data_IF_854563601719
#
_entry.id   IF_854563601719
#
_cell.length_a   1.000
_cell.length_b   1.000
_cell.length_c   1.000
_cell.angle_alpha   90.00
_cell.angle_beta   90.00
_cell.angle_gamma   90.00
#
_symmetry.space_group_name_H-M   'P 1'
#
loop_
_entity.id
_entity.type
_entity.pdbx_description
1 polymer ?
#
# COMPACT_ATOMS: atom_id res chain seq x y z
N UNK A 1 -6.68 -2.67 -2.44
CA UNK A 1 -6.50 -4.38 -3.19
C UNK A 1 -6.55 -5.13 -2.79
N UNK A 2 -7.59 -6.13 -2.83
CA UNK A 2 -8.24 -7.85 -2.84
C UNK A 2 -7.92 -8.42 -3.10
N UNK A 3 -7.37 -10.02 -3.30
CA UNK A 3 -7.41 -10.96 -4.36
C UNK A 3 -7.80 -12.39 -3.28
N UNK A 4 -9.03 -12.89 -3.24
CA UNK A 4 -9.21 -13.98 -2.56
C UNK A 4 -9.38 -13.92 -1.27
N UNK A 5 -9.88 -12.89 -1.09
CA UNK A 5 -10.38 -12.22 0.67
C UNK A 5 -11.39 -12.36 0.74
N UNK A 6 -12.31 -13.19 0.73
CA UNK A 6 -13.59 -13.78 0.65
C UNK A 6 -14.37 -13.82 2.15
N UNK A 7 -13.23 -14.34 2.82
CA UNK A 7 -13.45 -14.20 4.16
C UNK A 7 -13.24 -13.59 5.03
N UNK A 8 -12.92 -12.22 4.96
CA UNK A 8 -12.43 -10.92 5.90
C UNK A 8 -12.78 -9.82 4.98
N UNK A 9 -13.79 -9.64 3.31
CA UNK A 9 -13.37 -8.30 3.01
C UNK A 9 -14.93 -7.89 3.63
N UNK A 10 -15.91 -8.64 3.83
CA UNK A 10 -16.97 -7.87 4.34
C UNK A 10 -16.77 -7.59 5.82
N UNK A 11 -15.89 -8.28 6.42
CA UNK A 11 -16.20 -7.65 8.16
C UNK A 11 -14.78 -6.43 7.40
N UNK A 12 -14.23 -6.12 7.32
CA UNK A 12 -13.17 -5.38 6.72
C UNK A 12 -13.75 -3.83 5.69
N UNK A 13 -14.72 -3.66 5.20
CA UNK A 13 -15.50 -3.21 4.74
C UNK A 13 -16.42 -2.42 5.55
N UNK A 14 -17.11 -3.41 6.82
CA UNK A 14 -18.02 -2.65 7.55
C UNK A 14 -17.65 -2.29 9.10
N UNK A 15 -16.40 -2.34 9.17
CA UNK A 15 -15.06 -2.04 10.15
C UNK A 15 -14.90 -0.54 9.68
N UNK A 16 -14.12 -0.77 8.55
CA UNK A 16 -14.07 0.52 7.42
C UNK A 16 -14.96 1.61 7.23
N UNK A 17 -16.19 1.51 6.92
CA UNK A 17 -17.55 1.93 6.83
C UNK A 17 -17.70 2.88 8.47
N UNK A 18 -17.89 1.81 9.00
CA UNK A 18 -18.33 2.45 10.33
C UNK A 18 -17.62 3.45 11.26
N UNK A 19 -15.87 2.93 11.18
CA UNK A 19 -14.90 3.72 11.85
C UNK A 19 -15.04 5.33 11.17
N UNK A 20 -15.32 5.00 9.38
CA UNK A 20 -14.92 6.31 9.02
C UNK A 20 -16.34 7.56 9.26
N UNK A 21 -17.48 6.40 9.11
CA UNK A 21 -18.76 7.44 9.72
C UNK A 21 -18.82 8.23 10.60
N UNK A 22 -18.00 8.02 11.60
CA UNK A 22 -17.55 8.42 13.07
C UNK A 22 -16.72 9.64 13.14
N UNK A 23 -15.71 9.88 11.73
CA UNK A 23 -15.27 10.70 11.45
C UNK A 23 -15.30 11.47 10.69
N UNK A 24 -15.81 11.29 9.58
CA UNK A 24 -16.39 12.17 8.53
C UNK A 24 -17.90 12.09 7.97
N UNK A 25 -18.59 13.36 7.70
CA UNK A 25 -19.60 13.35 7.12
C UNK A 25 -19.75 12.41 5.72
N UNK A 26 -20.98 12.10 5.10
CA UNK A 26 -21.10 11.62 3.97
C UNK A 26 -20.59 12.01 3.21
N UNK A 27 -19.72 11.50 2.18
CA UNK A 27 -19.49 12.39 0.92
C UNK A 27 -18.15 12.99 1.68
N UNK A 28 -17.78 12.98 2.40
CA UNK A 28 -16.35 13.24 2.73
C UNK A 28 -15.17 12.18 2.50
N UNK A 29 -15.37 11.23 2.58
CA UNK A 29 -14.59 10.13 2.17
C UNK A 29 -15.15 8.99 1.18
N UNK A 30 -14.15 8.15 0.51
CA UNK A 30 -14.58 6.91 0.08
C UNK A 30 -13.90 6.00 0.18
N UNK A 31 -14.26 4.58 0.12
CA UNK A 31 -13.61 3.48 0.55
C UNK A 31 -13.29 2.27 -1.14
N UNK A 32 -12.21 2.32 -1.61
CA UNK A 32 -12.21 2.07 -2.93
C UNK A 32 -11.79 0.07 -2.69
N UNK A 33 -12.27 -0.78 -3.05
CA UNK A 33 -11.73 -1.93 -2.92
C UNK A 33 -11.24 -2.66 -4.59
N UNK A 34 -10.45 -2.85 -4.55
CA UNK A 34 -9.86 -3.23 -5.86
C UNK A 34 -9.58 -4.82 -6.50
N UNK A 35 -10.09 -5.24 -7.15
CA UNK A 35 -10.07 -6.66 -7.13
C UNK A 35 -9.26 -7.35 -8.00
N UNK A 36 -7.86 -7.71 -8.34
CA UNK A 36 -6.78 -8.32 -8.60
C UNK A 36 -7.46 -9.54 -9.05
N UNK A 37 -8.42 -9.61 -9.52
CA UNK A 37 -9.19 -11.18 -10.61
C UNK A 37 -9.23 -11.86 -9.53
N UNK A 38 -9.70 -12.09 -8.72
CA UNK A 38 -9.50 -12.96 -7.52
C UNK A 38 -10.65 -14.19 -7.75
N UNK A 39 -10.71 -15.09 -7.82
CA UNK A 39 -11.01 -16.73 -7.92
C UNK A 39 -12.37 -17.26 -6.83
N UNK A 40 -12.55 -16.03 -5.85
CA UNK A 40 -13.25 -16.16 -4.83
C UNK A 40 -14.50 -14.95 -5.23
N UNK A 41 -15.46 -14.57 -4.60
CA UNK A 41 -16.61 -14.28 -4.46
C UNK A 41 -16.31 -12.71 -3.73
N UNK A 42 -15.08 -12.66 -3.47
CA UNK A 42 -14.75 -11.61 -2.70
C UNK A 42 -15.23 -9.98 -3.02
N UNK A 43 -15.15 -9.38 -4.66
CA UNK A 43 -15.56 -8.59 -5.16
C UNK A 43 -17.30 -8.31 -5.29
N UNK A 44 -17.87 -9.59 -5.22
CA UNK A 44 -19.52 -9.51 -5.05
C UNK A 44 -19.26 -9.21 -3.90
N UNK A 45 -19.08 -10.10 -2.78
CA UNK A 45 -19.60 -9.87 -0.86
C UNK A 45 -19.67 -8.26 -0.94
N UNK A 46 -18.45 -7.71 -1.39
CA UNK A 46 -18.39 -5.91 -1.22
C UNK A 46 -19.79 -5.49 -1.44
N UNK A 47 -19.83 -5.44 -3.28
CA UNK A 47 -21.10 -5.01 -3.72
C UNK A 47 -22.17 -5.51 -3.12
N UNK A 48 -22.83 -6.79 -2.68
CA UNK A 48 -23.88 -6.82 -1.63
C UNK A 48 -24.27 -6.52 -0.50
N UNK A 49 -23.02 -5.82 0.01
CA UNK A 49 -23.43 -5.35 0.77
C UNK A 49 -23.57 -3.59 1.32
N UNK A 50 -24.11 -3.11 -0.38
CA UNK A 50 -24.40 -1.88 -0.28
C UNK A 50 -24.13 -1.06 0.32
N UNK A 51 -23.30 -0.57 0.68
CA UNK A 51 -22.92 0.81 1.75
C UNK A 51 -22.22 1.97 0.69
N UNK A 52 -23.06 2.78 1.42
CA UNK A 52 -22.45 4.08 1.00
C UNK A 52 -21.14 4.70 0.68
N UNK A 53 -20.23 5.25 -0.19
CA UNK A 53 -19.21 5.67 0.14
C UNK A 53 -18.26 4.63 -0.55
N UNK A 54 -18.47 3.33 -0.60
CA UNK A 54 -17.94 2.09 -0.81
C UNK A 54 -18.13 1.57 -2.54
N UNK A 55 -16.93 1.63 -2.99
CA UNK A 55 -17.26 1.67 -4.45
C UNK A 55 -16.30 -0.07 -4.44
N UNK A 56 -16.33 -1.12 -5.52
CA UNK A 56 -15.52 -2.13 -6.28
C UNK A 56 -15.15 -1.49 -7.18
N UNK A 57 -13.84 -1.73 -7.75
CA UNK A 57 -13.35 -1.68 -9.44
C UNK A 57 -12.10 -2.88 -9.35
N UNK A 58 -11.93 -3.01 -10.38
CA UNK A 58 -10.63 -4.15 -10.39
C UNK A 58 -11.24 -4.78 -12.35
N UNK A 59 -10.49 -6.30 -12.27
CA UNK A 59 -10.46 -6.93 -13.37
C UNK A 59 -10.67 -7.97 -13.24
N UNK A 60 -10.96 -9.11 -14.20
CA UNK A 60 -11.06 -10.35 -14.64
C UNK A 60 -9.97 -11.30 -14.33
N UNK A 61 -8.61 -10.93 -14.70
CA UNK A 61 -7.42 -11.98 -14.35
C UNK A 61 -6.69 -11.25 -14.13
N UNK A 62 -6.60 -12.12 -12.92
CA UNK A 62 -4.84 -11.41 -11.66
C UNK A 62 -3.81 -10.96 -12.17
N UNK A 63 -3.12 -9.49 -12.03
CA UNK A 63 -2.29 -8.79 -12.98
C UNK A 63 -1.68 -8.55 -11.77
N UNK A 64 -1.38 -8.83 -10.58
CA UNK A 64 -0.52 -8.49 -9.64
C UNK A 64 -1.02 -7.31 -8.57
N UNK A 65 -0.75 -7.39 -7.76
CA UNK A 65 -1.16 -6.17 -6.60
C UNK A 65 -0.57 -4.25 -7.27
N UNK A 66 0.46 -4.53 -7.75
CA UNK A 66 0.70 -2.67 -8.12
C UNK A 66 -0.16 -2.58 -9.70
N UNK A 67 -1.08 -3.24 -10.26
CA UNK A 67 -1.96 -3.28 -10.91
C UNK A 67 -2.95 -2.95 -10.19
N UNK A 68 -3.48 -3.65 -9.05
CA UNK A 68 -4.82 -3.39 -8.37
C UNK A 68 -4.47 -2.04 -7.79
N UNK A 69 -3.59 -1.39 -7.07
CA UNK A 69 -3.31 -0.62 -6.00
C UNK A 69 -3.50 0.39 -6.93
N UNK A 70 -2.78 0.38 -8.79
CA UNK A 70 -3.00 1.76 -9.64
C UNK A 70 -4.71 1.46 -9.77
N UNK A 71 -4.98 0.44 -10.00
CA UNK A 71 -6.51 0.72 -10.65
C UNK A 71 -7.25 1.87 -9.54
N UNK A 72 -7.34 1.33 -8.47
CA UNK A 72 -7.71 2.05 -7.71
C UNK A 72 -7.56 3.64 -7.15
N UNK A 73 -6.38 4.05 -7.11
CA UNK A 73 -5.74 5.33 -7.24
C UNK A 73 -5.96 6.10 -8.25
N UNK A 74 -6.22 5.49 -9.52
CA UNK A 74 -7.10 5.98 -10.78
C UNK A 74 -8.50 5.95 -10.50
N UNK A 75 -8.81 5.50 -9.95
CA UNK A 75 -10.31 5.59 -9.88
C UNK A 75 -10.53 6.58 -8.36
N UNK A 76 -9.82 6.82 -7.62
CA UNK A 76 -9.77 7.65 -6.28
C UNK A 76 -10.53 9.25 -6.97
N UNK A 77 -10.87 9.83 -6.15
CA UNK A 77 -11.57 11.62 -6.45
C UNK A 77 -11.21 12.02 -4.97
N UNK A 78 -10.94 11.52 -3.43
CA UNK A 78 -10.21 12.20 -2.61
C UNK A 78 -9.49 13.12 -2.92
N UNK A 79 -8.75 14.40 -1.83
CA UNK A 79 -8.13 15.13 -2.08
C UNK A 79 -6.62 14.26 -1.35
N UNK A 80 -6.68 13.39 -0.60
CA UNK A 80 -5.45 12.27 -0.22
C UNK A 80 -5.90 11.17 -0.63
N UNK A 81 -5.26 10.41 -1.10
CA UNK A 81 -5.47 8.63 -1.32
C UNK A 81 -4.23 7.65 -0.19
N UNK A 82 -5.17 7.14 0.45
CA UNK A 82 -4.35 6.17 0.90
C UNK A 82 -4.64 4.52 0.28
N UNK A 83 -3.75 4.22 0.77
CA UNK A 83 -3.78 2.17 -0.01
C UNK A 83 -3.31 1.46 1.11
N UNK A 84 -3.61 0.69 1.39
CA UNK A 84 -3.24 -0.60 2.60
C UNK A 84 -4.11 -1.65 1.86
N UNK A 85 -3.69 -2.99 2.93
CA UNK A 85 -3.92 -4.33 2.21
C UNK A 85 -5.37 -4.39 2.83
N UNK A 86 -6.01 -5.31 2.57
CA UNK A 86 -7.35 -5.58 2.77
C UNK A 86 -7.25 -6.63 4.31
N UNK A 87 -6.42 -6.85 4.65
CA UNK A 87 -6.38 -7.70 6.34
C UNK A 87 -6.02 -6.36 7.67
N UNK A 88 -5.94 -5.53 6.83
CA UNK A 88 -5.59 -4.39 7.53
C UNK A 88 -4.46 -4.51 8.63
N UNK A 89 -3.35 -4.80 8.61
CA UNK A 89 -2.59 -5.34 9.59
C UNK A 89 -1.83 -4.14 10.22
N UNK A 90 -2.06 -3.13 10.21
CA UNK A 90 -1.83 -1.61 10.84
C UNK A 90 -2.46 -1.19 11.70
N UNK A 91 -4.44 -1.74 11.27
CA UNK A 91 -5.12 -1.46 11.91
C UNK A 91 -6.17 0.43 11.12
N UNK A 92 -7.42 -0.10 11.59
CA UNK A 92 -7.60 0.96 11.23
C UNK A 92 -7.96 2.41 11.80
N UNK A 93 -7.32 2.69 12.62
CA UNK A 93 -7.06 3.77 13.30
C UNK A 93 -5.56 4.58 12.47
N UNK A 94 -5.01 3.56 12.77
CA UNK A 94 -3.62 4.27 11.70
C UNK A 94 -3.89 4.45 10.29
N UNK A 95 -4.90 4.57 9.32
CA UNK A 95 -5.18 4.86 8.11
C UNK A 95 -5.76 6.29 8.37
N UNK A 96 -6.45 6.64 9.43
CA UNK A 96 -6.96 7.86 9.99
C UNK A 96 -5.83 8.70 10.25
N UNK A 97 -4.08 8.41 11.37
CA UNK A 97 -3.70 8.81 11.53
C UNK A 97 -2.67 9.50 10.45
N UNK A 98 -2.49 8.24 9.47
CA UNK A 98 -1.79 9.05 8.22
C UNK A 98 -1.76 10.09 7.39
N UNK A 99 -3.52 9.81 6.98
CA UNK A 99 -4.03 10.73 6.78
C UNK A 99 -4.17 12.14 7.47
N UNK A 100 -4.32 12.52 8.88
CA UNK A 100 -3.75 13.67 9.57
C UNK A 100 -2.40 14.09 9.31
N UNK A 101 -1.89 13.60 9.68
CA UNK A 101 -0.07 13.20 9.80
C UNK A 101 0.31 14.10 7.96
N UNK A 102 -0.15 13.72 6.92
CA UNK A 102 0.10 13.98 6.18
C UNK A 102 -0.61 15.90 5.73
N UNK A 103 -1.63 15.51 5.61
CA UNK A 103 -2.98 16.71 5.74
C UNK A 103 -2.48 17.79 6.65
N UNK A 104 -1.18 18.18 7.42
CA UNK A 104 -1.08 19.20 8.72
C UNK A 104 0.63 18.87 8.34
N UNK A 105 0.96 18.10 7.42
CA UNK A 105 2.20 18.56 6.56
C UNK A 105 2.28 19.33 5.52
N UNK A 106 3.97 19.83 4.90
CA UNK A 106 3.90 20.52 3.60
C UNK A 106 4.56 18.98 2.70
N UNK A 107 4.91 17.58 3.25
CA UNK A 107 5.13 16.48 2.32
C UNK A 107 3.72 16.45 1.04
N UNK A 108 4.23 15.69 0.11
CA UNK A 108 3.63 15.25 -0.64
C UNK A 108 3.10 13.75 -0.70
N UNK A 109 3.66 13.09 -0.29
CA UNK A 109 3.86 11.84 0.11
C UNK A 109 4.27 11.08 1.67
N UNK A 110 3.61 10.55 2.11
CA UNK A 110 3.86 9.52 3.44
C UNK A 110 3.95 8.32 3.58
N UNK A 111 4.85 7.66 3.90
CA UNK A 111 5.06 6.47 3.67
C UNK A 111 5.33 5.59 5.09
N UNK A 112 4.37 4.51 5.40
CA UNK A 112 4.74 4.11 6.58
C UNK A 112 5.74 3.58 7.13
N UNK A 113 6.42 3.66 8.32
CA UNK A 113 7.74 2.65 8.44
C UNK A 113 7.64 1.57 9.77
N UNK A 114 7.88 0.50 9.42
CA UNK A 114 8.20 -0.18 10.63
C UNK A 114 9.51 -0.18 11.40
N UNK A 115 10.20 0.36 10.64
CA UNK A 115 11.88 0.62 11.29
C UNK A 115 12.18 2.01 12.17
N UNK A 116 10.65 3.01 12.06
CA UNK A 116 10.52 4.12 12.84
C UNK A 116 10.06 3.49 14.31
N UNK A 117 9.13 2.62 14.40
CA UNK A 117 9.07 2.09 15.62
C UNK A 117 9.69 0.74 16.12
N UNK A 118 10.21 0.76 17.55
CA UNK A 118 10.82 -0.18 18.31
C UNK A 118 9.78 -1.45 18.08
N UNK A 119 9.05 -1.44 18.23
CA UNK A 119 8.05 -2.47 18.29
C UNK A 119 7.80 -2.89 16.43
N UNK A 120 7.82 -2.24 15.82
CA UNK A 120 7.42 -2.45 14.23
C UNK A 120 7.87 -3.91 13.59
N UNK A 121 8.73 -4.61 14.40
CA UNK A 121 9.20 -6.28 14.01
C UNK A 121 8.77 -7.15 14.77
N UNK A 122 7.67 -6.67 15.83
CA UNK A 122 7.45 -7.79 16.85
C UNK A 122 7.07 -8.92 16.13
N UNK A 123 7.18 -10.11 16.75
CA UNK A 123 7.23 -11.77 16.33
C UNK A 123 8.25 -11.95 15.24
N UNK A 124 9.25 -11.01 14.25
CA UNK A 124 10.11 -11.38 13.76
C UNK A 124 11.76 -12.20 14.09
N UNK A 125 12.08 -12.75 13.73
CA UNK A 125 13.17 -13.59 14.29
C UNK A 125 14.04 -12.05 13.37
N UNK A 126 15.73 -12.12 14.65
CA UNK A 126 16.99 -11.81 14.21
C UNK A 126 17.48 -11.55 13.01
N UNK A 127 17.71 -12.79 12.41
CA UNK A 127 17.57 -13.24 11.17
C UNK A 127 17.46 -12.51 10.41
N UNK A 128 15.55 -12.31 9.99
CA UNK A 128 14.91 -11.90 9.12
C UNK A 128 14.60 -10.36 9.41
N UNK A 129 15.22 -9.97 10.38
CA UNK A 129 15.23 -8.46 11.05
C UNK A 129 16.78 -7.94 9.71
N UNK A 130 17.73 -8.72 10.31
CA UNK A 130 18.74 -8.43 9.91
C UNK A 130 19.09 -8.44 7.95
N UNK A 131 18.52 -9.30 7.45
CA UNK A 131 18.15 -9.46 6.16
C UNK A 131 16.86 -8.04 5.58
N UNK A 132 16.18 -8.03 6.40
CA UNK A 132 15.44 -7.25 5.40
C UNK A 132 16.34 -5.83 5.79
N UNK A 133 17.02 -5.33 6.90
CA UNK A 133 18.07 -4.18 6.69
C UNK A 133 18.64 -4.41 5.83
N UNK A 134 19.62 -5.37 5.13
CA UNK A 134 20.46 -5.34 4.42
C UNK A 134 19.85 -5.67 2.62
N UNK A 135 18.70 -5.85 2.72
CA UNK A 135 17.93 -5.83 1.79
C UNK A 135 17.63 -4.23 1.22
N UNK A 136 17.08 -3.47 2.26
CA UNK A 136 16.28 -2.09 2.49
C UNK A 136 18.26 -1.11 1.76
N UNK A 137 18.66 -1.22 2.64
CA UNK A 137 20.22 -0.92 2.27
C UNK A 137 20.71 -0.82 0.34
N UNK A 138 20.80 -1.67 -0.06
CA UNK A 138 21.29 -2.58 -1.18
C UNK A 138 20.04 -1.76 -2.12
N UNK A 139 18.45 -2.19 -2.01
CA UNK A 139 17.31 -1.19 -2.62
C UNK A 139 17.97 0.43 -3.03
N UNK A 140 18.00 0.50 -1.57
CA UNK A 140 17.94 2.32 -1.47
C UNK A 140 19.23 2.55 -2.23
N UNK A 141 20.21 2.22 -2.03
CA UNK A 141 21.63 2.74 -2.93
C UNK A 141 21.13 2.13 -4.30
N UNK A 142 20.67 1.39 -5.08
CA UNK A 142 20.58 0.82 -6.25
C UNK A 142 19.08 1.85 -6.83
N UNK A 143 18.54 2.71 -6.33
CA UNK A 143 17.15 3.17 -6.43
C UNK A 143 17.62 4.31 -5.98
N UNK A 144 18.47 5.25 -5.64
CA UNK A 144 19.05 6.16 -5.42
C UNK A 144 18.22 6.94 -4.53
N UNK A 145 17.57 6.73 -3.37
CA UNK A 145 16.19 7.21 -2.25
C UNK A 145 17.35 6.53 -1.32
N UNK A 146 16.71 6.70 0.03
CA UNK A 146 17.25 6.37 1.41
C UNK A 146 15.81 6.40 2.29
N UNK A 147 14.94 5.55 2.38
CA UNK A 147 13.90 5.55 3.12
C UNK A 147 14.04 4.09 4.12
N UNK A 148 13.28 4.12 5.40
CA UNK A 148 13.76 3.45 6.37
C UNK A 148 12.96 1.84 5.98
N UNK A 149 11.68 1.94 5.25
CA UNK A 149 11.03 1.49 5.13
C UNK A 149 10.00 1.32 3.55
N UNK A 150 10.78 0.74 2.77
CA UNK A 150 9.98 1.66 1.25
C UNK A 150 9.01 0.54 0.39
N UNK A 151 8.80 -0.27 1.72
CA UNK A 151 7.92 -1.51 1.22
C UNK A 151 6.61 -1.71 2.36
N UNK A 152 6.41 -0.54 3.38
CA UNK A 152 5.44 -0.57 4.03
C UNK A 152 4.30 -0.71 3.44
N UNK A 153 3.21 -1.56 3.79
CA UNK A 153 1.66 -1.79 3.36
C UNK A 153 0.46 -1.04 2.95
N UNK A 154 1.69 0.43 3.68
CA UNK A 154 0.48 1.58 4.39
C UNK A 154 1.17 2.84 3.46
N UNK A 155 0.56 3.55 2.56
CA UNK A 155 0.94 4.89 1.93
C UNK A 155 0.19 6.09 1.68
N UNK A 156 -0.09 7.35 2.46
CA UNK A 156 -0.89 8.31 1.93
C UNK A 156 0.04 9.17 0.81
N UNK A 157 -1.08 9.48 -0.28
CA UNK A 157 -0.42 10.74 -1.44
C UNK A 157 -1.46 11.63 -1.14
N UNK A 158 -0.65 13.15 -1.66
CA UNK A 158 -1.39 13.81 -2.03
C UNK A 158 -2.46 13.52 -3.43
N UNK A 159 -3.83 13.95 -4.09
CA UNK A 159 -4.14 13.37 -5.34
C UNK A 159 -2.97 13.97 -6.16
N UNK A 160 -2.56 14.97 -6.79
CA UNK A 160 -2.00 15.66 -7.60
C UNK A 160 -0.49 14.37 -7.79
N UNK A 161 -0.12 14.18 -6.49
CA UNK A 161 1.44 13.53 -6.48
C UNK A 161 1.01 11.71 -6.72
N UNK A 162 -0.50 11.43 -6.08
CA UNK A 162 -0.63 10.13 -6.79
C UNK A 162 -0.98 9.89 -8.03
N UNK A 163 -1.80 10.29 -8.75
CA UNK A 163 -2.47 10.77 -10.22
C UNK A 163 -1.38 10.39 -10.78
N UNK A 164 -0.21 11.69 -10.77
CA UNK A 164 1.43 12.17 -11.37
C UNK A 164 1.76 10.43 -11.68
N UNK A 165 2.02 9.99 -10.21
CA UNK A 165 3.21 8.85 -10.32
C UNK A 165 2.42 7.78 -11.15
N UNK A 166 1.25 7.48 -10.68
CA UNK A 166 0.31 6.07 -10.50
C UNK A 166 -0.02 5.87 -12.17
N UNK A 167 -0.09 7.34 -12.88
CA UNK A 167 -0.24 7.16 -14.69
C UNK A 167 0.96 7.06 -15.18
N UNK A 168 2.13 7.13 -14.30
CA UNK A 168 3.57 6.45 -15.50
C UNK A 168 3.79 5.24 -14.70
N UNK A 169 3.39 4.36 -13.47
CA UNK A 169 3.68 3.14 -13.05
C UNK A 169 3.35 2.05 -13.55
N UNK A 170 4.55 1.12 -14.19
CA UNK A 170 4.20 -0.04 -15.32
C UNK A 170 4.65 -1.43 -14.69
N UNK A 171 5.09 -1.43 -13.47
CA UNK A 171 5.18 -2.29 -12.30
C UNK A 171 3.83 -3.18 -11.86
N UNK A 172 3.70 -4.12 -12.39
CA UNK A 172 2.27 -4.61 -11.42
C UNK A 172 2.46 -5.39 -10.09
N UNK A 173 3.73 -6.33 -10.32
CA UNK A 173 4.42 -6.96 -9.25
C UNK A 173 4.28 -5.86 -7.73
N UNK A 174 4.51 -6.98 -6.77
CA UNK A 174 4.88 -6.11 -4.96
C UNK A 174 5.98 -5.10 -5.19
N UNK A 175 6.80 -4.88 -6.28
CA UNK A 175 7.98 -3.93 -6.59
C UNK A 175 7.21 -2.60 -6.87
N UNK A 176 6.31 -2.62 -7.34
CA UNK A 176 5.53 -1.10 -7.36
C UNK A 176 5.60 -0.15 -6.41
N UNK A 177 5.84 -0.16 -5.19
CA UNK A 177 6.27 0.77 -4.50
C UNK A 177 7.54 1.32 -4.33
N UNK A 178 8.52 0.17 -5.06
CA UNK A 178 9.50 0.92 -5.21
C UNK A 178 9.74 1.93 -6.96
N UNK A 179 8.94 1.72 -7.59
CA UNK A 179 8.52 2.09 -9.07
C UNK A 179 8.11 3.67 -8.68
N UNK A 180 6.94 3.13 -7.57
CA UNK A 180 6.13 4.87 -6.89
C UNK A 180 7.11 5.68 -6.35
N UNK A 181 8.10 5.46 -5.59
CA UNK A 181 9.23 6.18 -4.69
C UNK A 181 10.37 6.88 -5.80
N UNK A 182 10.91 5.72 -6.80
CA UNK A 182 11.77 6.25 -7.82
C UNK A 182 11.26 7.23 -8.51
N UNK A 183 9.93 7.43 -8.33
CA UNK A 183 9.19 8.43 -9.81
C UNK A 183 8.57 9.48 -8.82
N UNK A 184 8.18 9.41 -7.75
CA UNK A 184 8.40 10.53 -6.43
C UNK A 184 9.82 11.13 -6.27
N UNK A 185 10.89 10.68 -6.20
CA UNK A 185 12.18 11.03 -6.27
C UNK A 185 12.55 11.92 -7.70
N UNK A 186 12.47 11.56 -8.92
CA UNK A 186 12.07 11.74 -10.07
C UNK A 186 11.98 12.97 -10.70
N UNK A 187 10.17 13.32 -9.40
CA UNK A 187 9.63 14.56 -9.63
C UNK A 187 10.20 15.71 -8.58
N UNK A 188 10.94 14.88 -7.41
CA UNK A 188 11.77 15.95 -6.73
C UNK A 188 10.16 16.36 -5.60
N UNK A 189 8.98 15.39 -5.58
CA UNK A 189 8.22 15.02 -4.38
C UNK A 189 8.53 15.18 -3.17
N UNK A 190 8.44 15.50 -1.76
CA UNK A 190 8.26 15.72 -0.66
C UNK A 190 7.96 14.60 -0.04
N UNK A 191 8.99 13.04 0.42
CA UNK A 191 8.05 11.91 0.97
C UNK A 191 8.94 12.11 2.10
N UNK A 192 7.64 12.24 3.57
CA UNK A 192 7.75 11.59 4.89
C UNK A 192 7.70 9.88 5.52
N UNK A 193 8.29 9.88 6.48
CA UNK A 193 8.01 8.65 6.81
C UNK A 193 7.42 9.09 8.09
N UNK A 194 6.64 7.47 8.33
CA UNK A 194 5.61 8.10 9.64
C UNK A 194 5.71 6.70 10.21
N UNK A 195 5.77 6.33 11.82
CA UNK A 195 6.02 4.73 12.62
C UNK A 195 4.71 3.96 12.82
N UNK A 196 4.95 3.05 12.55
CA UNK A 196 3.70 1.97 12.05
C UNK A 196 3.75 0.91 13.14
N UNK A 197 2.77 0.49 13.80
CA UNK A 197 3.28 -1.24 13.98
C UNK A 197 2.34 -2.00 13.06
N UNK A 198 3.02 -3.28 12.98
CA UNK A 198 1.92 -4.08 12.95
C UNK A 198 1.05 -4.87 13.82
N UNK A 199 -0.21 -4.24 14.00
CA UNK A 199 -1.32 -5.28 15.04
C UNK A 199 -2.29 -6.49 14.96
N UNK A 200 -2.34 -6.31 13.47
CA UNK A 200 -2.93 -7.53 13.15
C UNK A 200 -1.94 -8.79 12.42
N UNK A 201 -2.00 -9.30 13.21
CA UNK A 201 -0.95 -10.71 12.53
C UNK A 201 -1.96 -11.92 12.13
N UNK A 202 -2.07 -11.54 10.53
CA UNK A 202 -2.53 -12.53 9.92
C UNK A 202 -1.54 -14.12 9.78
N UNK A 203 -2.19 -15.17 10.62
CA UNK A 203 -1.61 -16.65 10.24
C UNK A 203 -1.86 -17.29 8.65
N UNK A 204 -0.91 -16.07 8.34
CA UNK A 204 -0.74 -16.64 6.32
C UNK A 204 0.21 -17.43 6.48
N UNK A 205 0.35 -18.10 5.82
CA UNK A 205 1.68 -19.17 4.93
C UNK A 205 1.96 -17.99 4.10
N UNK A 206 3.23 -17.20 4.87
CA UNK A 206 3.83 -16.23 4.11
C UNK A 206 4.86 -17.06 2.69
N UNK A 207 4.17 -17.04 1.78
CA UNK A 207 5.04 -17.81 0.36
C UNK A 207 6.27 -17.13 0.04
N UNK A 208 6.41 -16.17 0.87
CA UNK A 208 7.75 -15.74 0.44
C UNK A 208 8.85 -16.44 0.58
N UNK A 209 9.53 -16.27 -0.65
CA UNK A 209 11.20 -17.33 -0.06
C UNK A 209 12.12 -15.95 -0.31
N UNK A 210 12.54 -15.54 0.81
CA UNK A 210 13.47 -14.59 1.02
C UNK A 210 14.26 -14.31 0.23
N UNK A 211 15.61 -15.51 -0.12
CA UNK A 211 16.20 -15.44 -1.55
C UNK A 211 16.32 -15.26 -2.89
N UNK A 212 15.11 -15.72 -3.26
CA UNK A 212 14.60 -15.70 -5.05
C UNK A 212 13.89 -14.61 -4.72
N UNK A 213 13.23 -13.96 -3.42
CA UNK A 213 12.57 -12.56 -4.07
C UNK A 213 13.27 -11.64 -3.97
N UNK A 214 14.58 -11.48 -3.22
CA UNK A 214 15.58 -10.53 -3.20
C UNK A 214 16.06 -10.35 -4.30
N UNK A 215 16.44 -11.39 -5.01
CA UNK A 215 16.81 -10.98 -6.58
C UNK A 215 15.74 -10.81 -7.47
N UNK A 216 15.00 -11.08 -7.39
CA UNK A 216 13.71 -10.61 -8.31
C UNK A 216 13.44 -9.40 -8.29
N UNK A 217 13.72 -9.10 -6.88
CA UNK A 217 13.32 -7.19 -6.58
C UNK A 217 14.42 -6.50 -7.07
N UNK A 218 15.97 -6.90 -6.71
CA UNK A 218 16.88 -6.03 -7.39
C UNK A 218 17.27 -6.75 -9.03
N UNK A 219 16.26 -7.41 -9.57
CA UNK A 219 16.15 -7.42 -10.82
C UNK A 219 14.78 -6.15 -11.32
N UNK A 220 14.48 -6.21 -10.45
CA UNK A 220 12.80 -5.34 -10.64
C UNK A 220 12.87 -3.53 -10.90
N UNK A 221 13.87 -3.43 -9.81
CA UNK A 221 14.23 -2.29 -9.60
C UNK A 221 15.49 -1.42 -10.38
N UNK A 222 15.75 -2.34 -11.39
CA UNK A 222 17.31 -1.86 -12.46
C UNK A 222 16.19 -1.68 -13.62
N UNK A 223 15.16 -2.92 -13.91
CA UNK A 223 13.88 -2.72 -15.00
C UNK A 223 13.39 -0.91 -14.54
N UNK A 224 12.86 -1.19 -13.37
CA UNK A 224 12.27 0.51 -13.37
C UNK A 224 13.00 1.69 -13.27
N UNK A 225 14.41 1.71 -13.44
CA UNK A 225 15.49 2.74 -13.28
C UNK A 225 15.58 2.52 -15.08
N UNK A 226 15.21 1.59 -16.06
CA UNK A 226 15.64 1.60 -17.28
C UNK A 226 14.61 2.24 -17.71
N UNK A 227 12.92 2.17 -17.08
CA UNK A 227 11.73 2.40 -17.61
C UNK A 227 11.70 3.51 -17.59
N UNK A 228 12.19 4.09 -16.52
CA UNK A 228 11.61 5.59 -16.24
C UNK A 228 13.06 6.52 -16.38
N UNK A 229 14.08 6.27 -17.05
CA UNK A 229 15.40 7.44 -17.59
C UNK A 229 14.79 8.18 -18.00
#
# INVERSE_FOLDING_TARGET
PMYNESKIVADTAKSLKEYFDSKFSEGEYELVFSNDGSHDNCAQIVRDLALPDVKVVGYEDNRGKGSAVREAVMSADGDYIIYTDCDLAFGIETIYNVYKALSESDADILIGSRNLNSDGYEGYTAMRKLMSKTYIKVISLIAGFSYSDSQCGIKCLKRDAAHKIFSQCKINSFAFDLEMLILANKYKMKVMEYPVKIINHRESESKVNPVKDSIKMVKDVMRIKKLHK
#
